data_IF_150841107956
#
_entry.id   IF_150841107956
#
_cell.length_a   1.000
_cell.length_b   1.000
_cell.length_c   1.000
_cell.angle_alpha   90.00
_cell.angle_beta   90.00
_cell.angle_gamma   90.00
#
_symmetry.space_group_name_H-M   'P 1'
#
loop_
_entity.id
_entity.type
_entity.pdbx_description
1 polymer ?
#
# COMPACT_ATOMS: atom_id res chain seq x y z
N UNK A 1 -36.79 24.21 -38.09
CA UNK A 1 -35.20 24.76 -38.16
C UNK A 1 -35.17 25.95 -37.99
N UNK A 2 -34.67 26.05 -36.15
CA UNK A 2 -34.21 27.43 -35.81
C UNK A 2 -34.45 27.34 -34.24
N UNK A 3 -33.48 27.79 -33.30
CA UNK A 3 -33.50 27.58 -31.75
C UNK A 3 -33.15 26.67 -31.36
N UNK A 4 -31.94 25.82 -31.31
CA UNK A 4 -30.92 25.11 -30.23
C UNK A 4 -29.62 26.23 -30.26
N UNK A 5 -29.60 26.92 -29.86
CA UNK A 5 -27.95 27.20 -29.67
C UNK A 5 -27.84 28.74 -28.67
N UNK A 6 -28.48 28.29 -27.25
CA UNK A 6 -27.89 29.24 -26.06
C UNK A 6 -28.36 28.66 -24.75
N UNK A 7 -27.16 28.00 -24.72
CA UNK A 7 -27.06 27.33 -23.15
C UNK A 7 -25.74 26.74 -22.42
N UNK A 8 -24.62 27.77 -23.53
CA UNK A 8 -23.48 27.93 -23.02
C UNK A 8 -22.85 28.86 -21.70
N UNK A 9 -23.49 28.50 -20.86
CA UNK A 9 -22.86 29.35 -19.29
C UNK A 9 -21.34 29.64 -19.49
N UNK A 10 -21.78 30.99 -19.56
CA UNK A 10 -20.65 31.77 -19.41
C UNK A 10 -19.50 31.14 -17.64
N UNK A 11 -18.68 30.73 -18.23
CA UNK A 11 -17.66 30.67 -16.89
C UNK A 11 -17.90 31.47 -15.78
N UNK A 12 -17.83 30.79 -14.78
CA UNK A 12 -17.64 31.79 -13.23
C UNK A 12 -16.55 32.80 -14.17
N UNK A 13 -16.72 34.06 -13.55
CA UNK A 13 -14.99 34.81 -13.27
C UNK A 13 -14.49 34.78 -11.97
N UNK A 14 -13.42 34.12 -12.01
CA UNK A 14 -12.76 33.16 -11.03
C UNK A 14 -11.36 34.11 -10.39
N UNK A 15 -11.92 35.81 -10.63
CA UNK A 15 -11.18 36.68 -10.04
C UNK A 15 -11.60 37.42 -8.44
N UNK A 16 -10.91 37.62 -7.70
CA UNK A 16 -10.98 37.91 -6.57
C UNK A 16 -11.41 39.35 -6.57
N UNK A 17 -11.81 39.88 -5.20
CA UNK A 17 -11.77 41.50 -5.04
C UNK A 17 -10.44 42.40 -5.31
N UNK A 18 -9.58 41.17 -5.81
CA UNK A 18 -7.77 41.90 -5.55
C UNK A 18 -7.58 41.56 -7.20
N UNK A 19 -8.11 40.79 -8.31
CA UNK A 19 -7.92 40.84 -9.52
C UNK A 19 -7.07 39.71 -9.49
N UNK A 20 -6.80 38.72 -8.83
CA UNK A 20 -5.99 37.38 -8.59
C UNK A 20 -6.69 36.31 -9.11
N UNK A 21 -6.47 35.27 -10.33
CA UNK A 21 -7.21 34.51 -10.75
C UNK A 21 -6.69 33.31 -9.64
N UNK A 22 -8.11 33.32 -8.53
CA UNK A 22 -8.46 31.80 -8.08
C UNK A 22 -8.19 30.52 -8.61
N UNK A 23 -7.41 29.94 -8.07
CA UNK A 23 -6.78 28.62 -8.56
C UNK A 23 -8.50 27.72 -8.44
N UNK A 24 -9.00 27.42 -9.58
CA UNK A 24 -10.38 26.29 -9.51
C UNK A 24 -10.40 25.54 -8.46
N UNK A 25 -11.57 25.92 -7.36
CA UNK A 25 -11.79 24.64 -6.24
C UNK A 25 -11.39 23.32 -6.75
N UNK A 26 -11.13 22.44 -5.79
CA UNK A 26 -11.11 21.04 -6.03
C UNK A 26 -12.21 20.92 -5.42
N UNK A 27 -12.91 19.72 -6.38
CA UNK A 27 -14.03 18.93 -6.01
C UNK A 27 -14.11 17.46 -5.48
N UNK A 28 -14.77 17.30 -4.78
CA UNK A 28 -14.85 15.88 -4.40
C UNK A 28 -16.12 15.28 -4.94
N UNK A 29 -15.77 14.45 -5.54
CA UNK A 29 -16.97 13.54 -5.85
C UNK A 29 -17.23 11.96 -5.35
N UNK A 30 -17.96 11.18 -5.36
CA UNK A 30 -18.47 9.92 -4.77
C UNK A 30 -18.28 9.25 -5.93
N UNK A 31 -17.56 8.25 -6.12
CA UNK A 31 -17.82 7.28 -7.32
C UNK A 31 -18.41 5.89 -6.96
N UNK A 32 -19.42 5.27 -7.37
CA UNK A 32 -19.58 3.88 -7.62
C UNK A 32 -18.85 2.83 -6.67
N UNK A 33 -18.71 2.38 -5.93
CA UNK A 33 -18.26 1.02 -5.83
C UNK A 33 -17.40 -0.02 -6.77
N UNK A 34 -18.15 -0.20 -7.76
CA UNK A 34 -17.92 -0.94 -9.23
C UNK A 34 -17.13 -0.70 -9.84
N UNK A 35 -17.05 0.66 -9.68
CA UNK A 35 -15.83 1.67 -11.12
C UNK A 35 -15.08 2.17 -10.72
N UNK A 36 -14.86 1.81 -9.36
CA UNK A 36 -13.75 2.30 -8.47
C UNK A 36 -12.19 1.94 -9.03
N UNK A 37 -12.23 0.57 -8.57
CA UNK A 37 -10.95 -0.04 -9.39
C UNK A 37 -10.60 0.08 -10.78
N UNK A 38 -11.52 0.23 -11.76
CA UNK A 38 -11.36 0.35 -12.87
C UNK A 38 -10.64 1.81 -13.03
N UNK A 39 -10.99 3.43 -12.26
CA UNK A 39 -10.83 4.20 -12.25
C UNK A 39 -9.45 4.60 -11.81
N UNK A 40 -9.19 3.93 -10.05
CA UNK A 40 -8.34 4.45 -9.76
C UNK A 40 -6.97 3.65 -9.98
N UNK A 41 -7.59 2.51 -10.60
CA UNK A 41 -6.00 1.56 -11.41
C UNK A 41 -5.02 2.74 -12.31
N UNK A 42 -5.69 3.40 -12.84
CA UNK A 42 -4.68 4.46 -13.50
C UNK A 42 -3.98 5.58 -12.86
N UNK A 43 -3.70 5.28 -11.35
CA UNK A 43 -3.70 6.41 -10.35
C UNK A 43 -1.91 6.03 -10.03
N UNK A 44 -1.04 6.93 -10.12
CA UNK A 44 0.00 6.70 -10.05
C UNK A 44 0.64 6.44 -8.49
N UNK A 45 0.11 7.00 -7.57
CA UNK A 45 -0.50 6.71 -6.19
C UNK A 45 -0.79 5.44 -5.43
N UNK A 46 -1.15 4.34 -6.91
CA UNK A 46 -1.94 3.27 -6.31
C UNK A 46 -1.58 2.33 -5.39
N UNK A 47 -2.50 1.69 -4.30
CA UNK A 47 -1.95 0.38 -4.18
C UNK A 47 -3.12 -0.65 -3.64
N UNK A 48 -3.03 -1.67 -3.76
CA UNK A 48 -3.60 -2.38 -3.50
C UNK A 48 -5.15 -2.41 -2.24
N UNK A 49 -4.95 -1.89 -1.16
CA UNK A 49 -5.49 -1.37 -0.05
C UNK A 49 -6.59 -0.36 -0.52
N UNK A 50 -6.07 0.27 -1.82
CA UNK A 50 -7.02 1.65 -2.01
C UNK A 50 -8.15 0.82 -2.97
N UNK A 51 -8.20 -0.69 -3.55
CA UNK A 51 -8.48 -1.14 -4.15
C UNK A 51 -9.99 -2.07 -3.48
N UNK A 52 -11.15 -1.90 -4.27
CA UNK A 52 -12.51 -2.49 -3.70
C UNK A 52 -12.38 -3.87 -3.34
N UNK A 53 -11.44 -4.76 -4.85
CA UNK A 53 -11.39 -6.06 -4.61
C UNK A 53 -10.30 -6.63 -3.09
N UNK A 54 -9.74 -5.53 -2.64
CA UNK A 54 -9.20 -5.85 -1.47
C UNK A 54 -9.63 -5.76 -0.17
N UNK A 55 -10.25 -4.03 -0.33
CA UNK A 55 -10.96 -3.39 0.86
C UNK A 55 -12.39 -4.35 1.48
N UNK A 56 -13.09 -4.68 0.30
CA UNK A 56 -14.34 -5.03 0.47
C UNK A 56 -14.07 -6.09 1.18
N UNK A 57 -13.19 -7.12 0.80
CA UNK A 57 -12.99 -8.59 1.29
C UNK A 57 -12.32 -8.46 2.91
N UNK A 58 -11.11 -7.59 3.10
CA UNK A 58 -10.21 -7.83 4.13
C UNK A 58 -11.07 -6.91 5.26
N UNK A 59 -11.83 -5.80 4.77
CA UNK A 59 -12.66 -4.96 5.78
C UNK A 59 -14.16 -4.74 5.06
N UNK A 60 -14.76 -5.92 5.60
CA UNK A 60 -16.12 -5.73 5.11
C UNK A 60 -17.03 -5.50 6.23
N UNK A 61 -16.64 -4.83 7.61
CA UNK A 61 -17.46 -4.36 8.25
C UNK A 61 -17.77 -2.80 8.05
N UNK A 62 -16.64 -2.09 7.93
CA UNK A 62 -17.00 -0.32 7.56
C UNK A 62 -17.58 -0.30 6.28
N UNK A 63 -18.40 0.95 6.27
CA UNK A 63 -19.07 1.23 4.51
C UNK A 63 -17.59 1.84 3.65
N UNK A 64 -17.86 1.45 2.57
CA UNK A 64 -16.37 1.67 1.91
C UNK A 64 -17.48 2.92 0.86
N UNK A 65 -16.45 4.37 0.95
CA UNK A 65 -16.99 5.19 0.23
C UNK A 65 -15.92 5.88 -0.94
N UNK A 66 -15.61 4.80 -2.00
CA UNK A 66 -14.47 5.96 -3.18
C UNK A 66 -14.98 7.20 -3.33
N UNK A 67 -13.57 8.07 -3.44
CA UNK A 67 -14.06 9.81 -4.06
C UNK A 67 -12.98 9.95 -5.30
N UNK A 68 -13.43 10.81 -6.21
CA UNK A 68 -12.48 11.02 -6.66
C UNK A 68 -12.00 12.81 -6.55
N UNK A 69 -11.10 13.20 -6.59
CA UNK A 69 -11.14 14.70 -6.79
C UNK A 69 -10.83 15.48 -8.21
N UNK A 70 -11.58 16.65 -8.30
CA UNK A 70 -11.48 17.13 -9.83
C UNK A 70 -11.13 18.20 -9.40
N UNK A 71 -9.69 19.07 -10.78
CA UNK A 71 -9.36 19.95 -10.81
C UNK A 71 -9.35 20.58 -11.99
N UNK A 72 -10.39 21.44 -12.39
CA UNK A 72 -10.43 22.22 -13.68
C UNK A 72 -11.66 20.94 -14.54
N UNK A 73 -11.75 20.08 -14.25
CA UNK A 73 -12.95 19.38 -14.28
C UNK A 73 -12.32 17.95 -14.99
N UNK A 74 -10.92 17.58 -14.75
CA UNK A 74 -9.71 16.81 -14.88
C UNK A 74 -9.67 15.88 -13.51
N UNK A 75 -9.50 14.82 -13.09
CA UNK A 75 -9.51 13.50 -12.20
C UNK A 75 -8.08 13.62 -11.52
N UNK A 76 -7.94 14.45 -10.52
CA UNK A 76 -5.91 14.70 -10.00
C UNK A 76 -5.72 13.73 -9.16
N UNK A 77 -6.43 12.90 -8.47
CA UNK A 77 -6.51 12.05 -7.54
C UNK A 77 -7.77 11.18 -6.84
N UNK A 78 -7.57 10.49 -6.03
CA UNK A 78 -8.88 9.64 -5.34
C UNK A 78 -8.62 9.11 -3.83
N UNK A 79 -9.33 8.91 -3.30
CA UNK A 79 -9.29 7.64 -2.14
C UNK A 79 -10.23 6.70 -1.76
N UNK A 80 -10.28 5.45 -1.39
CA UNK A 80 -10.73 4.59 -0.56
C UNK A 80 -10.95 5.22 0.69
N UNK A 81 -12.21 5.54 1.02
CA UNK A 81 -12.41 6.08 2.53
C UNK A 81 -13.14 5.28 3.62
N UNK A 82 -13.24 4.73 3.72
CA UNK A 82 -13.61 3.66 5.29
C UNK A 82 -14.13 3.77 6.48
N UNK A 83 -15.98 4.06 6.07
CA UNK A 83 -16.31 4.46 7.80
C UNK A 83 -16.90 3.74 8.38
N UNK A 84 -16.80 3.92 9.83
CA UNK A 84 -16.49 3.17 10.54
C UNK A 84 -17.85 3.72 11.54
N UNK A 85 -19.08 2.67 12.04
CA UNK A 85 -19.77 3.53 12.90
C UNK A 85 -19.47 3.01 14.14
N UNK A 86 -19.08 3.75 15.28
CA UNK A 86 -18.60 3.21 16.85
C UNK A 86 -20.05 2.81 17.30
N UNK A 87 -19.88 2.01 18.18
CA UNK A 87 -20.61 1.06 19.39
C UNK A 87 -21.55 2.56 19.83
N UNK A 88 -22.92 2.13 19.95
CA UNK A 88 -23.56 2.73 20.95
C UNK A 88 -24.17 3.95 20.02
N UNK A 89 -23.79 4.37 18.91
CA UNK A 89 -23.77 5.27 18.42
C UNK A 89 -23.26 6.80 18.37
N UNK A 90 -22.19 6.55 19.19
CA UNK A 90 -21.37 7.44 19.67
C UNK A 90 -20.79 8.29 18.61
N UNK A 91 -20.75 8.13 17.04
CA UNK A 91 -20.04 8.60 16.17
C UNK A 91 -19.47 7.90 14.95
N UNK A 92 -18.75 8.41 14.01
CA UNK A 92 -17.69 7.36 13.19
C UNK A 92 -16.63 8.29 12.68
N UNK A 93 -15.97 7.29 12.31
CA UNK A 93 -14.70 7.28 12.02
C UNK A 93 -14.31 7.12 10.41
N UNK A 94 -13.85 8.32 9.53
CA UNK A 94 -13.48 7.82 8.29
C UNK A 94 -12.21 7.74 8.43
N UNK A 95 -11.66 7.00 7.60
CA UNK A 95 -10.06 6.05 7.32
C UNK A 95 -9.59 6.07 5.99
N UNK A 96 -8.87 6.71 5.94
CA UNK A 96 -8.19 6.27 4.68
C UNK A 96 -6.38 5.92 4.77
N UNK A 97 -6.18 4.96 4.11
CA UNK A 97 -5.24 3.90 4.28
C UNK A 97 -4.06 3.86 3.45
N UNK A 98 -3.17 4.67 2.87
CA UNK A 98 -1.98 4.90 1.91
C UNK A 98 -2.55 5.75 1.04
N UNK A 99 -3.79 6.59 1.47
CA UNK A 99 -4.34 7.64 0.88
C UNK A 99 -4.37 8.84 1.58
N UNK A 100 -5.31 9.55 0.24
CA UNK A 100 -5.35 9.79 -0.21
C UNK A 100 -4.18 9.88 -1.70
N UNK A 101 -4.89 9.34 -2.71
CA UNK A 101 -3.64 9.14 -3.69
C UNK A 101 -3.73 10.21 -4.91
N UNK A 102 -2.34 10.69 -5.42
CA UNK A 102 -2.99 11.32 -6.96
C UNK A 102 -2.78 10.60 -8.02
N UNK A 103 -3.82 10.96 -9.13
CA UNK A 103 -3.10 10.45 -10.37
C UNK A 103 -2.06 10.29 -11.37
N UNK A 104 -1.41 11.57 -10.91
CA UNK A 104 -0.21 11.85 -11.67
C UNK A 104 0.46 12.42 -10.50
N UNK A 105 1.73 11.70 -9.73
CA UNK A 105 2.77 12.08 -9.15
C UNK A 105 4.15 12.94 -9.50
N UNK A 106 3.61 12.69 -10.58
CA UNK A 106 5.05 13.53 -11.33
C UNK A 106 4.79 15.15 -11.49
N UNK A 107 3.57 15.69 -11.32
CA UNK A 107 2.96 16.97 -11.81
C UNK A 107 4.12 17.98 -10.94
N UNK A 108 4.19 18.83 -10.96
CA UNK A 108 4.96 19.95 -10.30
C UNK A 108 4.10 20.21 -9.15
N UNK A 109 2.70 20.25 -9.47
CA UNK A 109 1.71 20.89 -8.65
C UNK A 109 1.85 20.16 -7.25
N UNK A 110 1.91 18.50 -7.45
CA UNK A 110 1.19 17.43 -7.22
C UNK A 110 1.37 17.64 -5.15
N UNK A 111 2.16 18.29 -4.95
CA UNK A 111 2.40 18.89 -3.25
C UNK A 111 1.20 19.92 -3.00
N UNK A 112 0.73 20.55 -3.40
CA UNK A 112 -0.67 21.43 -3.80
C UNK A 112 -1.90 20.52 -3.72
N UNK A 113 -2.03 19.95 -4.87
CA UNK A 113 -3.11 19.06 -5.00
C UNK A 113 -3.04 18.29 -4.05
N UNK A 114 -2.21 17.70 -3.14
CA UNK A 114 -2.20 17.13 -2.50
C UNK A 114 -2.94 17.37 -1.00
N UNK A 115 -2.51 18.89 -1.07
CA UNK A 115 -2.92 19.88 0.01
C UNK A 115 -4.42 20.23 0.14
N UNK A 116 -4.34 19.93 -1.04
CA UNK A 116 -6.19 20.45 -1.20
C UNK A 116 -6.93 19.35 -1.46
N UNK A 117 -6.75 17.88 -1.47
CA UNK A 117 -7.54 16.22 -1.21
C UNK A 117 -7.53 16.20 0.29
N UNK A 118 -6.70 17.03 1.03
CA UNK A 118 -7.26 16.58 2.01
C UNK A 118 -8.12 17.69 2.96
N UNK A 119 -7.77 18.96 2.63
CA UNK A 119 -9.00 19.66 2.37
C UNK A 119 -10.45 19.26 2.15
N UNK A 120 -10.48 18.72 1.30
CA UNK A 120 -11.77 18.14 0.50
C UNK A 120 -12.82 17.12 1.35
N UNK A 121 -11.60 16.51 2.19
CA UNK A 121 -11.48 15.40 3.31
C UNK A 121 -12.20 15.42 4.77
N UNK A 122 -11.57 16.51 4.98
CA UNK A 122 -11.34 17.47 6.01
C UNK A 122 -12.99 17.80 5.88
N UNK A 123 -13.40 18.22 4.93
CA UNK A 123 -14.64 19.38 4.57
C UNK A 123 -15.39 18.36 4.61
N UNK A 124 -15.75 17.25 3.93
CA UNK A 124 -16.79 16.23 3.77
C UNK A 124 -16.82 15.21 4.69
N UNK A 125 -15.63 15.12 5.70
CA UNK A 125 -15.82 14.04 6.38
C UNK A 125 -15.68 14.65 8.04
N UNK A 126 -15.18 15.96 8.34
CA UNK A 126 -15.26 15.90 9.37
C UNK A 126 -15.87 17.32 9.70
N UNK A 127 -16.10 18.61 8.73
CA UNK A 127 -16.89 19.76 8.76
C UNK A 127 -18.53 18.90 9.00
N UNK A 128 -18.90 18.57 7.63
CA UNK A 128 -20.10 18.41 6.96
C UNK A 128 -20.67 17.19 7.80
N UNK A 129 -19.98 16.48 8.04
CA UNK A 129 -20.69 14.83 8.47
C UNK A 129 -20.44 14.86 10.39
N UNK A 130 -19.31 15.84 10.75
CA UNK A 130 -19.05 15.60 12.51
C UNK A 130 -18.36 14.00 12.68
N UNK A 131 -17.42 13.50 11.89
CA UNK A 131 -16.67 12.64 11.99
C UNK A 131 -15.34 12.70 12.18
N UNK A 132 -14.62 11.68 13.40
CA UNK A 132 -13.08 11.72 13.17
C UNK A 132 -12.71 11.13 11.97
N UNK A 133 -11.88 12.54 11.16
CA UNK A 133 -10.95 11.50 10.04
C UNK A 133 -9.45 11.11 10.19
N UNK A 134 -9.04 10.00 10.21
CA UNK A 134 -8.09 9.49 10.08
C UNK A 134 -6.95 8.99 8.81
N UNK A 135 -6.16 9.33 8.69
CA UNK A 135 -5.60 9.49 7.54
C UNK A 135 -3.82 8.49 8.17
N UNK A 136 -3.44 7.69 6.84
CA UNK A 136 -2.29 7.18 7.10
C UNK A 136 -1.75 7.00 6.28
N UNK A 137 -0.67 7.96 5.59
CA UNK A 137 0.28 7.94 4.59
C UNK A 137 1.21 6.82 4.17
N UNK A 138 1.46 6.56 2.83
CA UNK A 138 2.02 5.62 2.46
C UNK A 138 3.67 6.04 2.89
N UNK A 139 4.79 5.11 3.41
CA UNK A 139 6.00 5.34 3.54
C UNK A 139 6.43 5.81 2.38
N UNK A 140 7.31 6.86 2.55
CA UNK A 140 7.96 7.68 1.38
C UNK A 140 9.09 7.45 1.13
N UNK A 141 10.09 6.97 -0.53
CA UNK A 141 11.33 6.55 -0.43
C UNK A 141 11.96 7.84 -0.40
N UNK A 142 11.52 9.19 0.01
CA UNK A 142 12.61 10.53 0.10
C UNK A 142 13.14 10.47 1.81
N UNK A 143 12.61 9.36 2.34
CA UNK A 143 13.12 8.96 3.59
C UNK A 143 12.52 9.56 4.97
N UNK A 144 11.61 10.47 4.44
CA UNK A 144 10.79 11.37 4.95
C UNK A 144 9.27 11.82 4.92
N UNK A 145 7.90 11.69 5.44
CA UNK A 145 6.74 11.76 4.83
C UNK A 145 6.19 13.47 4.72
N UNK A 146 6.35 13.75 3.57
CA UNK A 146 5.99 15.32 3.39
C UNK A 146 4.55 15.11 3.10
N UNK A 147 4.00 14.30 2.97
CA UNK A 147 2.72 14.32 3.58
C UNK A 147 2.17 14.59 4.34
N UNK A 148 2.79 13.59 5.83
CA UNK A 148 2.43 13.63 7.45
C UNK A 148 2.90 14.88 7.49
N UNK A 149 3.85 15.36 7.33
CA UNK A 149 4.15 16.62 7.63
C UNK A 149 3.46 17.84 7.44
N UNK A 150 2.93 17.24 6.07
CA UNK A 150 1.49 18.54 5.94
C UNK A 150 0.45 18.50 6.61
N UNK A 151 0.17 16.82 6.97
CA UNK A 151 -1.10 16.35 8.01
C UNK A 151 -1.07 17.19 9.16
N UNK A 152 -0.02 17.16 10.29
CA UNK A 152 0.51 17.96 10.92
C UNK A 152 0.33 19.08 11.48
N UNK A 153 0.93 19.91 9.72
CA UNK A 153 0.93 21.70 10.02
C UNK A 153 -0.35 21.90 9.87
N UNK A 154 -1.43 21.00 9.24
CA UNK A 154 -2.81 21.36 8.54
C UNK A 154 -3.77 21.29 10.35
N UNK A 155 -3.04 20.83 11.21
CA UNK A 155 -3.73 20.68 12.61
C UNK A 155 -4.27 19.14 13.35
N UNK A 156 -3.85 18.01 12.28
CA UNK A 156 -4.20 16.81 12.42
C UNK A 156 -3.18 16.48 13.80
N UNK A 157 -3.45 15.28 14.39
CA UNK A 157 -2.56 14.97 15.83
C UNK A 157 -2.02 13.41 15.74
N UNK A 158 -0.87 13.26 15.95
CA UNK A 158 -0.93 12.03 15.63
C UNK A 158 -1.29 10.85 16.59
N UNK A 159 -1.75 9.57 15.33
CA UNK A 159 -2.46 8.65 16.29
C UNK A 159 -1.50 7.45 16.15
N UNK A 160 -1.77 6.25 16.23
CA UNK A 160 -1.18 4.90 16.11
C UNK A 160 -0.23 4.55 15.21
N UNK A 161 0.89 3.88 15.64
CA UNK A 161 2.06 3.87 14.85
C UNK A 161 1.94 1.90 14.62
N UNK A 162 2.59 1.91 13.81
CA UNK A 162 2.41 0.41 13.48
C UNK A 162 3.79 -0.04 14.55
N UNK A 163 3.49 -1.51 15.19
CA UNK A 163 4.53 -1.74 16.04
C UNK A 163 5.54 -2.25 14.98
N UNK A 164 5.53 -2.87 13.74
CA UNK A 164 6.74 -2.88 12.42
C UNK A 164 6.41 -1.95 11.50
N UNK A 165 6.78 -0.70 11.68
CA UNK A 165 6.40 0.41 10.36
C UNK A 165 7.57 0.21 9.21
N UNK A 166 8.33 -0.58 9.43
CA UNK A 166 9.68 -0.33 8.41
C UNK A 166 9.09 -1.01 7.19
N UNK A 167 9.92 -0.33 5.94
CA UNK A 167 9.02 -0.88 4.54
C UNK A 167 10.61 -0.70 3.70
N UNK A 168 11.13 -1.58 2.89
CA UNK A 168 12.06 -2.06 2.44
C UNK A 168 11.58 -1.78 0.33
N UNK A 169 12.15 -0.62 0.48
CA UNK A 169 11.94 -0.33 -1.17
C UNK A 169 13.19 -0.17 -2.41
N UNK A 170 13.19 -1.50 -2.57
CA UNK A 170 14.13 -1.54 -4.17
C UNK A 170 13.98 -0.43 -5.27
N UNK A 171 15.27 0.21 -5.61
CA UNK A 171 14.94 0.97 -6.75
C UNK A 171 14.79 0.26 -8.38
N UNK A 172 13.72 0.44 -8.76
CA UNK A 172 13.86 -0.43 -9.98
C UNK A 172 14.64 0.64 -11.28
N UNK A 173 14.80 2.06 -11.07
CA UNK A 173 15.24 2.63 -11.90
C UNK A 173 16.97 2.23 -12.54
N UNK A 174 17.40 1.35 -11.74
CA UNK A 174 18.61 1.13 -12.24
C UNK A 174 18.90 0.27 -13.51
N UNK A 175 19.90 0.06 -14.15
CA UNK A 175 20.20 -1.40 -14.99
C UNK A 175 20.15 -2.12 -14.40
N UNK A 176 20.75 -3.83 -14.76
CA UNK A 176 21.17 -4.59 -14.27
C UNK A 176 22.42 -4.82 -13.81
N UNK A 177 23.57 -4.27 -14.38
CA UNK A 177 24.88 -3.80 -13.66
C UNK A 177 24.75 -3.01 -12.21
N UNK A 178 24.07 -2.09 -12.80
CA UNK A 178 23.29 -0.73 -11.19
C UNK A 178 23.41 -1.56 -10.28
N UNK A 179 21.82 -2.18 -10.28
CA UNK A 179 21.24 -2.81 -9.56
C UNK A 179 21.91 -3.90 -9.05
N UNK A 180 22.93 -5.02 -9.48
CA UNK A 180 23.57 -5.71 -8.51
C UNK A 180 24.77 -5.25 -8.05
N UNK A 181 25.03 -4.07 -8.16
CA UNK A 181 26.17 -3.46 -7.96
C UNK A 181 25.73 -3.31 -6.35
N UNK A 182 24.04 -2.29 -6.61
CA UNK A 182 23.62 -1.88 -5.18
C UNK A 182 23.87 -3.19 -4.36
N UNK A 183 23.29 -3.95 -4.58
CA UNK A 183 23.02 -5.18 -3.76
C UNK A 183 24.11 -5.32 -2.34
N UNK A 184 23.36 -5.83 -1.60
CA UNK A 184 24.68 -6.40 -0.24
C UNK A 184 25.46 -7.53 -0.97
N UNK A 185 26.83 -7.03 -0.39
CA UNK A 185 27.64 -8.39 -0.73
C UNK A 185 27.71 -9.39 -0.16
N UNK A 186 26.71 -10.22 0.42
CA UNK A 186 26.23 -11.83 0.92
C UNK A 186 25.26 -11.82 -0.02
N UNK A 187 24.00 -11.24 -0.05
CA UNK A 187 23.13 -11.09 -1.32
C UNK A 187 23.52 -11.26 -2.68
N UNK A 188 24.47 -10.77 -3.08
CA UNK A 188 25.46 -11.08 -4.55
C UNK A 188 26.10 -12.28 -4.33
N UNK A 189 26.21 -12.75 -3.28
CA UNK A 189 27.39 -14.16 -3.18
C UNK A 189 25.85 -15.27 -3.56
N UNK A 190 24.76 -14.87 -2.60
CA UNK A 190 23.51 -15.54 -2.58
C UNK A 190 22.99 -16.00 -4.23
N UNK A 191 23.06 -15.10 -4.72
CA UNK A 191 22.15 -14.73 -6.28
C UNK A 191 23.25 -15.71 -7.18
N UNK A 192 24.31 -15.70 -7.27
CA UNK A 192 25.53 -15.83 -8.04
C UNK A 192 25.63 -17.26 -7.89
N UNK A 193 24.91 -18.20 -6.84
CA UNK A 193 24.58 -19.50 -6.34
C UNK A 193 23.35 -19.99 -6.69
N UNK A 194 22.92 -19.34 -6.85
CA UNK A 194 21.15 -19.94 -6.95
C UNK A 194 21.05 -19.43 -8.54
N UNK A 195 22.01 -18.64 -9.59
CA UNK A 195 22.44 -18.44 -10.81
C UNK A 195 22.63 -19.94 -11.54
N UNK A 196 23.55 -20.93 -10.71
CA UNK A 196 24.34 -21.86 -11.45
C UNK A 196 23.50 -23.24 -10.45
N UNK A 197 22.09 -22.89 -10.12
CA UNK A 197 21.91 -24.68 -9.49
C UNK A 197 20.64 -24.68 -10.31
N UNK A 198 20.60 -24.24 -12.10
CA UNK A 198 19.58 -25.03 -12.93
C UNK A 198 18.13 -24.34 -12.52
N UNK A 199 18.08 -23.29 -11.92
CA UNK A 199 16.80 -22.93 -11.80
C UNK A 199 16.36 -22.04 -13.01
N UNK A 200 14.82 -22.04 -13.26
CA UNK A 200 13.94 -21.70 -14.12
C UNK A 200 13.18 -20.57 -13.67
N UNK A 201 12.94 -19.62 -13.99
CA UNK A 201 11.97 -18.38 -13.39
C UNK A 201 10.67 -18.56 -14.67
N UNK A 202 9.26 -18.39 -14.22
CA UNK A 202 8.11 -18.40 -14.79
C UNK A 202 7.26 -17.48 -14.30
N UNK A 203 6.85 -16.75 -15.63
CA UNK A 203 5.83 -16.01 -15.11
C UNK A 203 4.18 -16.92 -15.13
N UNK A 204 3.26 -16.84 -14.44
CA UNK A 204 2.35 -17.53 -14.06
C UNK A 204 0.96 -16.61 -14.63
N UNK A 205 0.15 -17.75 -15.27
CA UNK A 205 -1.38 -16.68 -15.03
C UNK A 205 -2.10 -17.15 -13.93
N UNK A 206 -3.22 -16.04 -14.01
CA UNK A 206 -4.13 -16.23 -12.77
C UNK A 206 -4.98 -17.56 -12.39
N UNK A 207 -5.05 -18.29 -13.45
CA UNK A 207 -5.91 -19.84 -13.38
C UNK A 207 -4.28 -20.74 -12.29
N UNK A 208 -3.75 -20.45 -12.69
CA UNK A 208 -2.38 -21.14 -11.97
C UNK A 208 -2.27 -20.49 -10.19
N UNK A 209 -3.33 -19.65 -10.19
CA UNK A 209 -3.65 -19.61 -8.55
C UNK A 209 -3.10 -21.05 -7.32
N UNK A 210 -4.13 -22.17 -7.40
CA UNK A 210 -4.14 -23.21 -7.34
C UNK A 210 -2.68 -23.59 -6.53
N UNK A 211 -1.82 -23.63 -7.90
CA UNK A 211 -0.53 -24.03 -7.76
C UNK A 211 0.82 -23.16 -6.56
N UNK A 212 0.31 -22.12 -6.71
CA UNK A 212 0.59 -20.83 -5.89
C UNK A 212 0.29 -21.62 -4.01
N UNK A 213 -0.96 -21.71 -4.20
CA UNK A 213 -1.70 -21.57 -2.85
C UNK A 213 -1.09 -23.27 -2.22
N UNK A 214 -1.07 -24.14 -3.14
CA UNK A 214 -0.44 -25.53 -2.75
C UNK A 214 1.15 -25.45 -2.22
N UNK A 215 1.71 -24.35 -2.32
CA UNK A 215 2.70 -23.99 -2.38
C UNK A 215 2.85 -23.45 -1.29
N UNK A 216 2.28 -22.32 -0.95
CA UNK A 216 2.04 -21.83 0.14
C UNK A 216 1.59 -22.35 1.46
N UNK A 217 0.35 -23.27 1.18
CA UNK A 217 0.06 -24.00 2.06
C UNK A 217 1.18 -24.83 2.76
N UNK A 218 1.90 -25.64 1.85
CA UNK A 218 3.85 -26.19 2.71
C UNK A 218 4.21 -25.96 3.61
N UNK A 219 4.63 -24.27 3.03
CA UNK A 219 5.13 -23.51 3.59
C UNK A 219 4.76 -23.00 5.12
N UNK A 220 3.12 -22.82 5.13
CA UNK A 220 2.68 -22.32 6.14
C UNK A 220 2.33 -23.75 7.59
N UNK A 221 2.61 -25.11 7.13
CA UNK A 221 2.66 -26.23 7.77
C UNK A 221 3.97 -26.32 8.11
N UNK A 222 4.76 -25.84 7.90
CA UNK A 222 6.34 -26.05 8.28
C UNK A 222 6.39 -24.94 8.93
N UNK A 223 6.15 -23.85 8.83
CA UNK A 223 6.37 -22.93 9.71
C UNK A 223 5.51 -22.72 10.96
N UNK A 224 4.34 -23.56 10.99
CA UNK A 224 3.64 -23.22 12.33
C UNK A 224 3.63 -22.18 12.44
N UNK A 225 3.02 -21.51 12.01
CA UNK A 225 2.15 -20.05 12.57
C UNK A 225 0.95 -20.04 11.65
N UNK A 226 0.08 -18.93 12.78
CA UNK A 226 -1.39 -18.36 12.17
C UNK A 226 -0.46 -17.56 11.09
N UNK A 227 -1.24 -17.44 10.36
CA UNK A 227 -1.54 -16.33 8.84
C UNK A 227 -2.44 -15.40 9.11
N UNK A 228 -1.51 -14.47 8.97
CA UNK A 228 -2.56 -13.18 9.55
C UNK A 228 -2.51 -11.72 8.42
N UNK A 229 -1.87 -12.71 7.11
CA UNK A 229 -2.04 -11.68 6.08
C UNK A 229 -3.42 -11.81 5.75
N UNK A 230 -3.42 -10.84 4.58
CA UNK A 230 -4.88 -11.01 3.74
C UNK A 230 -4.93 -11.64 2.57
N UNK A 231 -4.90 -12.98 2.38
CA UNK A 231 -4.56 -14.18 1.30
C UNK A 231 -6.09 -14.16 0.88
N UNK A 232 -6.79 -14.00 1.83
CA UNK A 232 -8.71 -14.16 1.05
C UNK A 232 -8.94 -12.96 0.17
N UNK A 233 -7.92 -12.04 0.25
CA UNK A 233 -8.31 -11.03 -0.86
C UNK A 233 -7.62 -11.32 -2.29
N UNK A 234 -6.78 -12.29 -2.68
CA UNK A 234 -6.38 -13.07 -3.84
C UNK A 234 -6.78 -13.00 -4.56
N UNK A 235 -8.02 -14.18 -4.45
CA UNK A 235 -9.00 -14.59 -5.82
C UNK A 235 -9.36 -13.18 -6.51
N UNK A 236 -10.12 -12.28 -5.45
CA UNK A 236 -10.34 -10.54 -5.66
C UNK A 236 -9.35 -10.01 -6.67
N UNK A 237 -8.67 -9.75 -6.22
CA UNK A 237 -7.31 -8.95 -6.90
C UNK A 237 -7.17 -9.63 -8.11
N UNK A 238 -7.02 -10.91 -8.76
CA UNK A 238 -6.55 -11.54 -9.49
C UNK A 238 -7.64 -12.03 -10.46
N UNK A 239 -9.23 -11.56 -9.98
CA UNK A 239 -9.91 -11.88 -11.16
C UNK A 239 -10.25 -9.91 -11.66
N UNK A 240 -9.08 -8.96 -11.16
CA UNK A 240 -9.93 -7.94 -12.07
C UNK A 240 -9.24 -7.55 -13.41
N UNK A 241 -10.22 -7.13 -13.98
CA UNK A 241 -10.21 -7.17 -15.80
C UNK A 241 -8.90 -6.03 -15.81
N UNK A 242 -8.78 -5.07 -14.78
CA UNK A 242 -7.79 -4.07 -15.25
C UNK A 242 -6.42 -4.44 -15.27
N UNK A 243 -5.62 -4.79 -16.21
CA UNK A 243 -4.27 -5.37 -15.66
C UNK A 243 -3.10 -4.72 -15.36
N UNK A 244 -3.58 -3.00 -15.64
CA UNK A 244 -2.51 -2.56 -14.64
C UNK A 244 -2.38 -2.70 -13.02
N UNK A 245 -4.12 -2.94 -12.88
CA UNK A 245 -3.60 -3.35 -11.08
C UNK A 245 -3.86 -4.89 -10.83
N UNK A 246 -4.07 -5.68 -11.73
CA UNK A 246 -3.80 -6.99 -11.62
C UNK A 246 -2.65 -7.42 -11.45
N UNK A 247 -2.78 -8.26 -9.97
CA UNK A 247 -1.16 -8.88 -9.52
C UNK A 247 -0.41 -9.74 -10.70
N UNK A 248 0.16 -10.04 -11.06
CA UNK A 248 1.03 -11.30 -11.39
C UNK A 248 2.01 -12.19 -10.41
N UNK A 249 1.93 -13.45 -10.82
CA UNK A 249 2.40 -14.31 -10.24
C UNK A 249 3.34 -15.16 -10.64
N UNK A 250 4.26 -15.62 -10.01
CA UNK A 250 6.14 -15.44 -10.58
C UNK A 250 6.29 -16.93 -9.82
N UNK A 251 6.82 -18.49 -10.86
CA UNK A 251 7.63 -19.30 -9.80
C UNK A 251 8.94 -19.35 -10.62
N UNK A 252 9.22 -20.31 -9.58
CA UNK A 252 10.71 -21.09 -10.02
C UNK A 252 10.69 -22.86 -9.93
N UNK A 253 11.15 -23.02 -10.60
CA UNK A 253 11.21 -24.29 -11.12
C UNK A 253 12.65 -24.76 -11.19
N UNK A 254 12.76 -26.07 -10.57
CA UNK A 254 13.83 -26.85 -10.39
C UNK A 254 13.44 -28.76 -11.16
N UNK A 255 13.72 -29.16 -11.99
CA UNK A 255 13.73 -30.24 -12.91
C UNK A 255 12.05 -30.57 -13.22
N UNK A 256 11.33 -29.44 -13.19
CA UNK A 256 9.77 -29.51 -13.76
C UNK A 256 8.95 -29.35 -12.26
N UNK A 257 9.58 -29.36 -11.30
CA UNK A 257 8.86 -28.80 -10.14
C UNK A 257 9.03 -27.93 -9.40
N UNK A 258 7.68 -27.09 -8.91
CA UNK A 258 7.67 -25.76 -8.61
C UNK A 258 8.30 -25.76 -7.26
N UNK A 259 9.27 -24.52 -7.29
CA UNK A 259 10.23 -24.83 -5.72
C UNK A 259 10.15 -23.18 -5.04
N UNK A 260 10.08 -22.01 -5.90
CA UNK A 260 9.00 -20.91 -4.86
C UNK A 260 8.40 -20.19 -6.21
N UNK A 261 7.43 -19.65 -5.25
CA UNK A 261 6.34 -18.52 -6.19
C UNK A 261 6.55 -17.50 -5.54
N UNK A 262 5.81 -16.15 -5.97
CA UNK A 262 5.55 -14.63 -5.35
C UNK A 262 4.42 -14.44 -6.07
N UNK A 263 3.56 -13.48 -5.45
CA UNK A 263 2.37 -12.71 -5.81
C UNK A 263 2.60 -11.20 -5.92
N UNK A 264 2.69 -10.34 -6.81
CA UNK A 264 3.38 -9.22 -6.79
C UNK A 264 2.12 -8.25 -7.17
N UNK A 265 1.86 -7.61 -6.42
CA UNK A 265 0.61 -6.24 -7.26
C UNK A 265 1.87 -5.14 -7.69
N UNK A 266 1.10 -4.55 -9.23
CA UNK A 266 2.45 -3.31 -9.98
C UNK A 266 1.54 -2.56 -10.33
N UNK A 267 0.75 -2.11 -9.62
CA UNK A 267 -0.16 -0.89 -10.14
C UNK A 267 0.52 -0.05 -9.48
N UNK A 268 1.00 1.43 -10.24
CA UNK A 268 1.24 2.11 -9.70
C UNK A 268 2.68 2.60 -9.94
N UNK A 269 3.10 3.27 -9.26
CA UNK A 269 4.91 3.48 -9.07
C UNK A 269 5.90 3.19 -7.79
N UNK A 270 4.72 2.13 -7.48
CA UNK A 270 5.21 1.30 -6.63
C UNK A 270 4.60 -0.25 -6.49
N UNK A 271 5.42 -1.17 -7.00
CA UNK A 271 5.39 -2.37 -6.65
C UNK A 271 5.49 -2.89 -5.72
N UNK A 272 4.55 -3.89 -4.90
CA UNK A 272 4.35 -4.62 -3.67
C UNK A 272 4.40 -5.75 -3.66
N UNK A 273 5.28 -6.63 -3.25
CA UNK A 273 5.44 -8.13 -2.95
C UNK A 273 4.48 -8.15 -1.78
N UNK A 274 3.66 -9.15 -2.39
CA UNK A 274 1.76 -9.52 -1.39
C UNK A 274 2.22 -10.80 -0.92
N UNK A 275 3.00 -11.69 -1.57
CA UNK A 275 2.70 -13.35 -0.89
C UNK A 275 4.27 -13.82 -1.40
N UNK A 276 4.82 -14.72 -0.87
CA UNK A 276 5.62 -15.86 -1.46
C UNK A 276 5.95 -16.99 -0.65
N UNK A 277 6.79 -17.62 -1.25
CA UNK A 277 6.50 -19.26 -0.68
C UNK A 277 8.06 -19.71 -1.24
N UNK A 278 8.19 -21.08 -0.72
CA UNK A 278 9.86 -21.36 -0.83
C UNK A 278 9.57 -22.77 0.02
N UNK A 279 9.98 -23.96 -0.89
CA UNK A 279 10.08 -24.95 -0.44
C UNK A 279 11.40 -25.29 0.20
N UNK A 280 11.58 -26.14 1.00
CA UNK A 280 12.54 -26.26 2.06
C UNK A 280 13.32 -26.94 0.88
N UNK A 281 13.03 -27.66 0.23
CA UNK A 281 14.45 -28.34 -0.94
C UNK A 281 14.79 -27.49 -1.84
N UNK A 282 14.28 -26.03 -2.15
CA UNK A 282 15.03 -24.84 -2.70
C UNK A 282 15.55 -24.00 -1.68
N UNK A 283 16.30 -24.13 -0.29
CA UNK A 283 16.67 -23.43 0.38
C UNK A 283 17.91 -23.58 0.19
N UNK A 284 18.74 -24.61 0.08
CA UNK A 284 20.11 -24.70 -0.64
C UNK A 284 20.02 -24.08 -1.65
N UNK A 285 19.27 -24.07 -2.58
CA UNK A 285 18.99 -23.55 -4.05
C UNK A 285 19.16 -22.45 -4.02
N UNK A 286 18.96 -21.17 -2.91
CA UNK A 286 19.10 -19.88 -3.21
C UNK A 286 17.87 -19.24 -3.79
N UNK A 287 16.36 -20.45 -3.85
CA UNK A 287 15.47 -20.44 -5.08
C UNK A 287 15.07 -18.59 -4.47
N UNK A 288 14.84 -17.73 -3.49
CA UNK A 288 14.13 -16.72 -2.94
C UNK A 288 14.87 -15.69 -4.27
N UNK A 289 16.06 -16.05 -3.67
CA UNK A 289 17.18 -14.60 -4.32
C UNK A 289 17.29 -15.06 -6.01
N UNK A 290 16.98 -15.92 -6.54
CA UNK A 290 17.19 -16.40 -7.73
C UNK A 290 15.53 -15.29 -7.98
N UNK A 291 14.16 -16.21 -7.36
CA UNK A 291 12.58 -15.69 -7.78
C UNK A 291 12.65 -13.92 -7.55
N UNK A 292 13.31 -13.47 -6.39
CA UNK A 292 13.46 -11.77 -6.63
C UNK A 292 14.01 -11.17 -7.43
N UNK A 293 15.33 -11.52 -7.74
CA UNK A 293 16.41 -11.14 -8.79
C UNK A 293 15.15 -11.03 -10.12
N UNK A 294 14.86 -12.40 -10.79
CA UNK A 294 13.87 -11.90 -11.91
C UNK A 294 12.83 -11.18 -11.70
N UNK A 295 11.86 -11.28 -10.70
CA UNK A 295 10.78 -9.70 -10.53
C UNK A 295 11.81 -9.01 -10.77
N UNK A 296 12.59 -8.19 -9.73
CA UNK A 296 12.75 -7.34 -10.14
C UNK A 296 13.57 -6.41 -11.47
N UNK A 297 13.87 -7.25 -12.66
CA UNK A 297 14.35 -7.03 -13.91
C UNK A 297 12.77 -7.16 -14.55
N UNK A 298 11.72 -7.95 -14.37
CA UNK A 298 10.61 -8.06 -15.18
C UNK A 298 9.52 -6.76 -14.58
N UNK A 299 9.48 -6.12 -13.32
CA UNK A 299 9.03 -5.16 -12.86
C UNK A 299 9.29 -3.76 -13.45
N UNK A 300 10.61 -3.68 -13.51
CA UNK A 300 11.57 -2.58 -14.48
C UNK A 300 11.48 -2.55 -16.12
N UNK A 301 11.05 -3.81 -16.74
CA UNK A 301 11.27 -3.51 -18.06
C UNK A 301 10.04 -3.84 -18.47
N UNK A 302 8.78 -3.81 -17.83
CA UNK A 302 7.59 -4.44 -18.05
C UNK A 302 6.57 -3.26 -17.16
N UNK A 303 6.62 -2.42 -16.51
CA UNK A 303 6.05 -1.61 -15.84
C UNK A 303 6.24 -0.69 -15.24
N UNK A 304 5.84 0.21 -15.29
CA UNK A 304 6.18 1.81 -14.46
C UNK A 304 6.85 2.07 -12.93
N UNK A 305 6.69 0.85 -13.10
CA UNK A 305 7.00 0.94 -11.22
C UNK A 305 8.09 1.42 -11.15
N UNK A 306 8.59 2.10 -10.13
CA UNK A 306 9.75 2.78 -9.45
C UNK A 306 10.53 2.19 -8.62
N UNK A 307 9.68 1.96 -7.51
CA UNK A 307 9.74 0.89 -6.65
C UNK A 307 9.27 -0.27 -6.57
N UNK A 308 9.71 -1.12 -6.22
CA UNK A 308 9.57 -2.30 -5.58
C UNK A 308 10.02 -2.94 -3.70
N UNK A 309 8.61 -2.52 -3.19
CA UNK A 309 8.09 -2.84 -1.95
C UNK A 309 7.69 -4.07 -1.43
N UNK A 310 9.09 -4.46 -0.42
CA UNK A 310 9.46 -5.64 0.08
C UNK A 310 8.28 -6.12 1.23
N UNK A 311 7.52 -4.77 1.58
CA UNK A 311 6.62 -5.06 2.57
C UNK A 311 7.48 -5.06 4.04
N UNK A 312 6.97 -5.47 5.15
CA UNK A 312 7.36 -5.53 6.65
C UNK A 312 8.23 -7.08 6.80
N UNK A 313 8.76 -6.86 8.18
CA UNK A 313 8.97 -8.00 8.34
C UNK A 313 8.83 -8.48 9.51
N UNK A 314 7.76 -8.15 10.35
CA UNK A 314 7.40 -8.20 11.53
C UNK A 314 7.97 -9.27 12.46
N UNK A 315 9.19 -8.18 12.69
CA UNK A 315 9.93 -7.87 13.49
C UNK A 315 11.15 -9.80 13.47
N UNK A 316 11.13 -10.64 12.28
CA UNK A 316 11.86 -11.61 11.72
C UNK A 316 13.30 -11.41 11.07
N UNK A 317 14.20 -11.54 12.23
CA UNK A 317 15.52 -10.73 11.86
C UNK A 317 16.34 -11.50 10.44
N UNK A 318 15.96 -13.01 10.17
CA UNK A 318 16.20 -13.21 9.13
C UNK A 318 15.29 -12.86 7.82
N UNK A 319 14.06 -12.28 7.76
CA UNK A 319 13.75 -11.79 7.16
C UNK A 319 14.04 -10.43 7.07
N UNK A 320 14.60 -9.72 7.47
CA UNK A 320 14.99 -8.22 7.93
C UNK A 320 16.35 -8.35 7.46
N UNK A 321 17.15 -9.60 7.45
CA UNK A 321 18.48 -9.43 6.50
C UNK A 321 18.00 -9.70 4.96
N UNK A 322 17.56 -10.66 4.66
CA UNK A 322 17.14 -10.61 3.35
C UNK A 322 16.69 -9.39 2.56
N UNK A 323 15.67 -9.02 2.90
CA UNK A 323 15.13 -7.56 2.73
C UNK A 323 15.89 -6.80 2.34
N UNK A 324 16.78 -6.34 3.70
CA UNK A 324 17.86 -5.33 3.75
C UNK A 324 18.74 -5.37 2.65
N UNK A 325 19.49 -6.87 2.52
CA UNK A 325 20.58 -7.26 1.28
C UNK A 325 19.99 -6.79 0.16
N UNK A 326 18.93 -7.08 -0.40
CA UNK A 326 17.60 -6.49 -1.32
C UNK A 326 17.90 -5.44 -1.96
N UNK A 327 17.15 -4.51 -0.62
CA UNK A 327 17.07 -3.52 -0.87
C UNK A 327 18.61 -2.43 -1.38
N UNK A 328 19.59 -2.99 -0.78
CA UNK A 328 20.97 -2.77 -1.17
C UNK A 328 21.26 -0.74 -0.89
N UNK A 329 22.21 -0.70 -1.58
CA UNK A 329 22.68 0.84 -1.36
C UNK A 329 22.47 1.75 -2.32
N UNK A 330 21.42 1.25 -3.25
CA UNK A 330 20.39 2.37 -4.18
C UNK A 330 18.91 2.09 -3.41
N UNK A 331 18.14 1.00 -2.79
CA UNK A 331 17.41 1.19 -2.15
C UNK A 331 16.98 2.24 -0.87
N UNK A 332 15.64 1.87 0.05
CA UNK A 332 15.72 3.25 0.93
C UNK A 332 14.92 1.95 1.91
N UNK A 333 15.46 1.87 3.14
CA UNK A 333 14.22 1.38 4.21
C UNK A 333 13.67 2.25 5.32
N UNK A 334 12.22 2.82 5.17
CA UNK A 334 12.10 3.86 5.40
C UNK A 334 10.67 3.30 6.27
N UNK A 335 10.03 4.34 7.09
CA UNK A 335 9.03 4.05 8.23
C UNK A 335 7.60 4.68 7.56
N UNK A 336 7.03 3.70 7.81
CA UNK A 336 5.59 4.10 7.57
C UNK A 336 4.90 5.14 8.65
N UNK A 337 4.46 6.47 8.36
CA UNK A 337 4.49 7.36 9.64
C UNK A 337 2.84 6.66 10.35
N UNK A 338 2.76 7.47 11.17
CA UNK A 338 1.72 7.43 12.27
C UNK A 338 0.57 7.59 11.51
N UNK A 339 -0.65 6.89 12.03
CA UNK A 339 -1.64 7.92 11.41
C UNK A 339 -2.15 9.43 11.95
N UNK A 340 -2.79 9.86 11.20
CA UNK A 340 -3.01 11.30 11.80
C UNK A 340 -4.23 11.64 11.66
N UNK A 341 -4.76 12.11 12.82
CA UNK A 341 -5.77 12.41 12.95
C UNK A 341 -6.65 13.53 13.16
N UNK A 342 -8.12 13.90 13.15
CA UNK A 342 -8.73 15.63 12.95
C UNK A 342 -9.92 15.13 12.67
N UNK A 343 -10.73 16.31 13.72
CA UNK A 343 -12.00 15.82 14.00
C UNK A 343 -12.15 17.84 14.67
N UNK A 344 -13.18 18.33 14.05
CA UNK A 344 -13.56 20.03 14.40
C UNK A 344 -14.03 19.89 15.40
N UNK A 345 -14.93 18.86 15.83
CA UNK A 345 -15.58 18.56 17.25
C UNK A 345 -14.89 17.81 18.24
N UNK A 346 -14.41 18.04 19.21
CA UNK A 346 -13.97 17.53 20.14
C UNK A 346 -14.67 16.19 20.77
N UNK A 347 -15.65 16.24 20.81
CA UNK A 347 -16.41 14.70 21.00
C UNK A 347 -15.91 14.15 19.92
N UNK A 348 -16.32 13.86 18.71
CA UNK A 348 -15.48 13.33 17.76
C UNK A 348 -14.20 13.14 17.70
N UNK A 349 -13.21 13.41 17.92
CA UNK A 349 -12.11 13.46 17.97
C UNK A 349 -11.72 12.62 19.07
N UNK A 350 -12.41 12.59 20.80
CA UNK A 350 -11.79 11.88 21.24
C UNK A 350 -12.90 10.01 21.27
N UNK A 351 -14.12 10.27 20.79
CA UNK A 351 -14.80 9.08 20.61
C UNK A 351 -14.07 8.07 19.72
N UNK A 352 -13.63 8.41 18.79
CA UNK A 352 -12.76 8.12 17.55
C UNK A 352 -11.34 7.86 17.83
N UNK A 353 -10.65 8.25 18.27
CA UNK A 353 -9.13 8.07 19.18
C UNK A 353 -9.73 6.98 20.14
N UNK A 354 -9.99 6.87 21.28
CA UNK A 354 -10.65 5.66 22.37
C UNK A 354 -11.80 4.61 21.27
N UNK A 355 -12.00 4.32 19.98
CA UNK A 355 -12.15 3.14 19.41
C UNK A 355 -10.96 2.74 19.00
N UNK A 356 -10.09 3.67 18.02
CA UNK A 356 -8.73 3.15 17.52
C UNK A 356 -8.15 2.37 18.32
N UNK A 357 -7.61 3.21 19.82
CA UNK A 357 -6.94 2.87 21.00
C UNK A 357 -7.42 1.20 21.21
N UNK A 358 -9.25 1.45 21.31
CA UNK A 358 -9.50 -0.06 21.89
C UNK A 358 -9.19 -1.23 21.27
N UNK A 359 -9.14 -0.82 19.98
CA UNK A 359 -9.42 -1.90 18.68
C UNK A 359 -7.78 -2.28 18.91
N UNK A 360 -6.95 -1.46 18.59
CA UNK A 360 -5.47 -1.32 18.96
C UNK A 360 -5.17 -2.79 20.36
N UNK A 361 -5.84 -2.04 21.07
CA UNK A 361 -5.37 -3.10 22.24
C UNK A 361 -6.01 -4.22 22.26
N UNK A 362 -6.75 -4.86 21.61
CA UNK A 362 -7.41 -5.86 21.41
C UNK A 362 -7.03 -6.66 20.44
N UNK A 363 -6.32 -6.35 19.09
CA UNK A 363 -5.29 -6.88 18.52
C UNK A 363 -3.95 -7.43 19.02
N UNK A 364 -3.33 -6.26 19.77
CA UNK A 364 -2.15 -6.82 20.62
C UNK A 364 -2.50 -7.81 21.55
N UNK A 365 -3.76 -7.93 22.82
CA UNK A 365 -4.18 -9.00 23.13
C UNK A 365 -4.07 -10.34 22.59
N UNK A 366 -4.54 -10.20 21.35
CA UNK A 366 -4.89 -11.68 20.25
C UNK A 366 -3.45 -12.06 19.95
N UNK A 367 -2.68 -10.87 19.19
CA UNK A 367 -1.45 -11.64 19.30
C UNK A 367 -0.79 -12.39 20.32
N UNK A 368 -0.63 -11.85 21.81
CA UNK A 368 0.10 -11.82 22.89
C UNK A 368 -0.74 -13.79 22.91
N UNK A 369 -1.83 -13.78 23.00
CA UNK A 369 -2.49 -15.30 23.33
C UNK A 369 -2.06 -15.92 22.08
N UNK A 370 -2.09 -15.74 21.07
CA UNK A 370 -2.03 -16.44 19.98
C UNK A 370 0.07 -17.06 19.91
N UNK A 371 0.90 -16.26 20.89
CA UNK A 371 2.14 -16.42 20.78
C UNK A 371 2.59 -17.22 21.90
N UNK A 372 1.59 -17.56 22.94
CA UNK A 372 1.58 -18.53 24.51
C UNK A 372 0.89 -19.51 23.59
N UNK A 373 0.52 -20.19 22.52
CA UNK A 373 0.56 -21.32 22.09
C UNK A 373 2.51 -21.98 21.99
N UNK A 374 2.53 -22.91 22.48
CA UNK A 374 4.31 -23.08 22.37
C UNK A 374 4.84 -23.69 21.26
N UNK A 375 5.63 -21.97 20.48
CA UNK A 375 6.53 -22.64 19.21
C UNK A 375 7.70 -21.69 19.45
N UNK A 376 8.42 -22.81 19.10
CA UNK A 376 10.31 -21.96 18.84
C UNK A 376 10.19 -20.77 18.64
N UNK A 377 10.30 -19.81 19.09
CA UNK A 377 10.68 -18.58 18.90
C UNK A 377 11.70 -18.13 17.51
N UNK A 378 11.78 -18.01 16.57
CA UNK A 378 13.37 -16.75 15.72
C UNK A 378 12.73 -16.15 16.39
N UNK A 379 14.08 -15.89 16.38
CA UNK A 379 14.77 -14.44 17.53
C UNK A 379 14.21 -13.18 16.64
N UNK A 380 13.60 -12.00 17.25
CA UNK A 380 12.10 -11.49 16.85
C UNK A 380 13.58 -9.85 16.93
N UNK A 381 12.82 -8.86 16.02
CA UNK A 381 13.62 -8.15 16.42
C UNK A 381 12.56 -6.79 17.42
N UNK A 382 13.58 -6.20 17.92
CA UNK A 382 12.71 -5.31 19.08
C UNK A 382 11.40 -4.04 18.50
N UNK A 383 10.09 -4.12 18.91
CA UNK A 383 9.08 -3.12 18.10
C UNK A 383 10.06 -1.64 18.10
N UNK A 384 9.81 -1.06 17.21
CA UNK A 384 10.22 0.39 17.08
C UNK A 384 9.58 0.90 18.38
N UNK A 385 10.54 1.32 19.47
CA UNK A 385 9.92 2.55 20.14
C UNK A 385 10.56 3.33 20.16
N UNK A 386 9.16 4.37 19.20
CA UNK A 386 9.57 5.99 18.99
C UNK A 386 9.95 6.59 20.55
N UNK A 387 11.50 6.57 20.31
CA UNK A 387 12.12 7.65 21.24
C UNK A 387 12.13 8.83 20.22
N UNK A 388 11.19 10.03 20.22
CA UNK A 388 11.31 11.31 19.58
C UNK A 388 12.63 11.77 20.11
N UNK A 389 13.84 12.06 19.49
CA UNK A 389 14.98 12.77 19.34
C UNK A 389 14.82 14.30 18.59
#
# INVERSE_FOLDING_TARGET
>A
MTAIADSLGRAPDLRDAAGTVRAPALVLERVAPQDWDALAGGFDGICQEQLMAFAGVRWGGPAHEPVVFRHGGEVVGGALVMVQKLPLGIGQVAFTKWGPVLADTRRPDAPSIYSRMVDALVAEYSAARGMMLSIMPAASPAGGSSEYAHLIGRGFKPGILLNYPLRYLVNLRLDDAGLRKSLEQQWRRQLNKSEKAGLVFERGTPDRLPEFTALYDRMLERKRFADYSAYETVPHLLALENQAVRPELFFVRKDGEIVAGAIIFKGGERAVYLYGATLDSALPLRAGYFLHWHIIRWLRDHTQARWYDLGGTDGFAGLHQFKKGMVGSAGVITAVPRTANYADRKFAYLAGNAALWAREGLHEIARRLGRLRPDRAQPTLKPHSGKEG
#
